data_IF_552036015158
#
_entry.id   IF_552036015158
#
_cell.length_a   1.000
_cell.length_b   1.000
_cell.length_c   1.000
_cell.angle_alpha   90.00
_cell.angle_beta   90.00
_cell.angle_gamma   90.00
#
_symmetry.space_group_name_H-M   'P 1'
#
loop_
_entity.id
_entity.type
_entity.pdbx_description
1 polymer ?
#
# COMPACT_ATOMS: atom_id res chain seq x y z
N UNK A 1 -10.36 33.83 4.30
CA UNK A 1 -9.63 32.86 5.37
C UNK A 1 -8.53 32.80 5.82
N UNK A 2 -7.25 33.12 5.04
CA UNK A 2 -5.88 33.40 5.26
C UNK A 2 -5.36 31.76 5.30
N UNK A 3 -6.09 31.08 4.93
CA UNK A 3 -5.35 29.78 5.41
C UNK A 3 -4.32 29.62 4.32
N UNK A 4 -2.99 28.92 4.48
CA UNK A 4 -2.04 28.98 3.47
C UNK A 4 -1.98 27.54 2.79
N UNK A 5 -2.14 28.19 1.30
CA UNK A 5 -2.30 27.01 0.46
C UNK A 5 -1.21 26.61 -0.63
N UNK A 6 -0.33 25.70 -0.19
CA UNK A 6 0.43 24.51 -0.86
C UNK A 6 -0.04 24.19 -2.27
N UNK A 7 0.21 24.89 -3.43
CA UNK A 7 0.58 24.61 -4.72
C UNK A 7 1.33 24.00 -5.02
N UNK A 8 1.46 22.83 -6.35
CA UNK A 8 2.61 22.44 -7.14
C UNK A 8 3.18 23.27 -7.52
N UNK A 9 4.14 24.27 -6.93
CA UNK A 9 5.11 25.43 -7.82
C UNK A 9 6.24 24.59 -8.49
N UNK A 10 6.71 24.49 -9.81
CA UNK A 10 7.93 24.67 -10.60
C UNK A 10 8.58 25.29 -9.47
N UNK A 11 9.61 24.74 -8.93
CA UNK A 11 11.20 24.96 -8.59
C UNK A 11 11.87 25.95 -9.87
N UNK A 12 12.50 26.73 -9.57
CA UNK A 12 13.74 27.16 -10.91
C UNK A 12 14.80 26.93 -10.26
N UNK A 13 15.68 26.60 -11.50
CA UNK A 13 16.54 26.01 -11.20
C UNK A 13 17.58 27.06 -10.41
N UNK A 14 17.85 28.17 -10.58
CA UNK A 14 18.55 28.89 -9.45
C UNK A 14 18.15 29.03 -7.60
N UNK A 15 16.86 28.05 -7.70
CA UNK A 15 16.47 27.54 -5.76
C UNK A 15 16.77 26.49 -5.76
N UNK A 16 17.14 25.36 -6.68
CA UNK A 16 18.04 24.34 -6.16
C UNK A 16 19.14 24.56 -5.27
N UNK A 17 19.08 24.34 -4.12
CA UNK A 17 20.39 24.36 -3.26
C UNK A 17 21.47 23.72 -3.73
N UNK A 18 22.58 23.80 -4.29
CA UNK A 18 24.07 23.35 -5.04
C UNK A 18 24.56 22.98 -3.57
N UNK A 19 24.75 21.42 -3.72
CA UNK A 19 25.50 21.27 -2.55
C UNK A 19 27.30 21.46 -2.88
N UNK A 20 27.49 21.78 -2.05
CA UNK A 20 29.22 22.64 -2.12
C UNK A 20 30.36 21.01 -2.65
N UNK A 21 30.80 20.79 -3.20
CA UNK A 21 32.28 19.38 -3.18
C UNK A 21 33.40 19.86 -2.73
N UNK A 22 33.23 20.22 -1.24
CA UNK A 22 34.76 20.59 -1.12
C UNK A 22 34.90 19.52 0.55
N UNK A 23 35.76 18.67 0.24
CA UNK A 23 36.67 17.75 0.44
C UNK A 23 37.15 16.57 -0.24
N UNK A 24 38.36 15.91 0.15
CA UNK A 24 39.11 15.35 -0.30
C UNK A 24 39.26 15.08 -2.17
N UNK A 25 40.59 15.51 -2.80
CA UNK A 25 41.40 15.18 -2.30
C UNK A 25 42.42 13.89 -2.71
N UNK A 26 43.23 14.55 -4.14
CA UNK A 26 43.92 13.41 -4.48
C UNK A 26 44.71 13.93 -5.81
N UNK A 27 45.34 14.15 -6.03
CA UNK A 27 46.86 13.97 -6.74
C UNK A 27 46.72 13.86 -8.79
N UNK A 28 46.98 15.14 -8.54
CA UNK A 28 48.21 14.83 -9.91
C UNK A 28 48.48 13.78 -11.25
N UNK A 29 48.09 14.92 -12.41
CA UNK A 29 49.07 14.93 -13.17
C UNK A 29 49.03 15.99 -14.64
N UNK A 30 49.35 16.69 -15.39
CA UNK A 30 49.67 17.36 -16.31
C UNK A 30 49.99 16.90 -17.92
N UNK A 31 49.00 17.23 -18.83
CA UNK A 31 49.00 17.04 -20.34
C UNK A 31 48.89 18.20 -21.23
N UNK A 32 49.31 18.54 -22.11
CA UNK A 32 49.67 19.50 -22.55
C UNK A 32 48.45 19.15 -24.04
N UNK A 33 47.42 20.15 -25.11
CA UNK A 33 47.03 19.23 -26.09
C UNK A 33 47.79 19.76 -27.45
N UNK A 34 46.99 19.61 -28.57
CA UNK A 34 47.44 19.82 -29.56
C UNK A 34 45.98 20.18 -30.38
N UNK A 35 45.94 21.68 -30.92
CA UNK A 35 44.35 21.79 -31.53
C UNK A 35 44.24 22.10 -32.97
N UNK A 36 42.96 22.15 -33.63
CA UNK A 36 42.46 22.18 -34.68
C UNK A 36 41.16 21.82 -35.08
N UNK A 37 40.54 22.56 -35.17
CA UNK A 37 39.05 22.64 -36.30
C UNK A 37 38.03 24.04 -35.58
N UNK A 38 37.68 24.59 -36.88
CA UNK A 38 37.32 25.86 -36.38
C UNK A 38 35.18 25.60 -36.66
N UNK A 39 34.67 26.65 -36.18
CA UNK A 39 33.45 25.99 -35.33
C UNK A 39 32.04 25.69 -36.63
N UNK A 40 31.39 24.41 -35.95
CA UNK A 40 29.98 24.45 -36.73
C UNK A 40 28.79 24.91 -36.33
N UNK A 41 27.77 25.64 -36.92
CA UNK A 41 27.10 26.23 -36.50
C UNK A 41 25.96 26.28 -35.31
N UNK A 42 25.71 26.64 -35.02
CA UNK A 42 24.32 26.30 -33.20
C UNK A 42 23.24 25.35 -34.70
N UNK A 43 22.96 24.43 -34.43
CA UNK A 43 21.57 23.58 -35.55
C UNK A 43 20.33 23.99 -33.89
N UNK A 44 19.95 25.14 -34.25
CA UNK A 44 18.64 25.52 -33.72
C UNK A 44 17.46 24.48 -33.47
N UNK A 45 17.31 23.13 -32.50
CA UNK A 45 16.73 22.54 -31.98
C UNK A 45 15.06 23.29 -31.54
N UNK A 46 14.10 22.96 -32.01
CA UNK A 46 13.18 23.46 -32.51
C UNK A 46 12.19 22.63 -31.04
N UNK A 47 12.48 23.09 -29.50
CA UNK A 47 11.93 22.40 -28.59
C UNK A 47 10.55 22.74 -28.74
N UNK A 48 9.54 21.61 -29.17
CA UNK A 48 7.86 21.70 -29.23
C UNK A 48 7.81 20.36 -28.17
N UNK A 49 7.88 21.13 -26.49
CA UNK A 49 7.01 20.23 -25.54
C UNK A 49 6.06 20.97 -25.23
N UNK A 50 5.32 20.76 -26.30
CA UNK A 50 3.62 20.79 -25.79
C UNK A 50 3.19 19.73 -26.09
N UNK A 51 3.53 18.45 -25.23
CA UNK A 51 2.68 17.09 -25.14
C UNK A 51 1.70 17.09 -24.66
N UNK A 52 0.24 17.58 -25.15
CA UNK A 52 -1.14 17.58 -24.94
C UNK A 52 -1.01 15.92 -25.89
N UNK A 53 -0.84 14.58 -25.19
CA UNK A 53 -1.62 13.64 -25.14
C UNK A 53 -2.96 13.30 -25.69
N UNK A 54 -3.66 13.92 -26.65
CA UNK A 54 -4.33 13.19 -27.18
C UNK A 54 -4.30 11.94 -27.12
N UNK A 55 -4.71 10.89 -26.41
CA UNK A 55 -4.36 9.36 -26.83
C UNK A 55 -6.07 9.28 -28.02
N UNK A 56 -5.23 9.02 -29.33
CA UNK A 56 -5.81 8.97 -30.69
C UNK A 56 -6.30 7.55 -30.38
N UNK A 57 -7.74 7.95 -30.77
CA UNK A 57 -9.32 6.88 -31.03
C UNK A 57 -8.60 6.37 -32.06
N UNK A 58 -7.78 5.28 -32.32
CA UNK A 58 -7.63 4.48 -33.54
C UNK A 58 -7.31 2.94 -33.42
N UNK A 59 -8.16 1.98 -33.62
CA UNK A 59 -7.97 0.69 -33.11
C UNK A 59 -8.31 0.21 -31.90
N UNK A 60 -9.59 0.17 -31.28
CA UNK A 60 -10.45 -0.70 -29.97
C UNK A 60 -10.90 -1.55 -30.62
N UNK A 61 -10.87 -1.75 -31.94
CA UNK A 61 -11.65 -3.02 -32.53
C UNK A 61 -11.64 -4.03 -32.96
N UNK A 62 -9.67 -4.42 -32.29
CA UNK A 62 -9.15 -5.48 -32.92
C UNK A 62 -8.64 -6.29 -31.35
N UNK A 63 -9.40 -6.25 -30.52
CA UNK A 63 -9.01 -7.68 -29.14
C UNK A 63 -10.47 -7.80 -28.07
N UNK A 64 -10.90 -8.50 -28.46
CA UNK A 64 -12.00 -9.05 -27.37
C UNK A 64 -11.06 -9.17 -25.85
N UNK A 65 -10.06 -9.10 -25.79
CA UNK A 65 -9.33 -9.25 -24.77
C UNK A 65 -9.21 -8.09 -23.60
N UNK A 66 -8.88 -8.41 -22.36
CA UNK A 66 -9.84 -7.84 -21.13
C UNK A 66 -7.85 -6.86 -21.50
N UNK A 67 -7.72 -5.78 -21.17
CA UNK A 67 -6.53 -5.35 -21.65
C UNK A 67 -6.24 -5.33 -19.73
N UNK A 68 -4.65 -5.34 -19.06
CA UNK A 68 -4.51 -4.72 -17.85
C UNK A 68 -4.80 -3.26 -17.78
N UNK A 69 -5.17 -2.81 -16.10
CA UNK A 69 -5.33 -1.58 -15.80
C UNK A 69 -3.97 -0.63 -16.62
N UNK A 70 -4.12 0.31 -16.89
CA UNK A 70 -3.03 1.16 -17.01
C UNK A 70 -1.92 1.51 -15.93
N UNK A 71 -1.21 1.70 -15.86
CA UNK A 71 -0.14 1.35 -14.69
C UNK A 71 -0.53 3.08 -13.69
N UNK A 72 -0.43 3.99 -14.45
CA UNK A 72 -0.93 5.52 -13.49
C UNK A 72 -2.33 4.85 -12.73
N UNK A 73 -3.34 4.10 -13.60
CA UNK A 73 -4.84 4.05 -12.71
C UNK A 73 -4.71 3.53 -11.78
N UNK A 74 -3.42 2.02 -11.98
CA UNK A 74 -3.24 1.48 -10.57
C UNK A 74 -2.50 2.68 -9.29
N UNK A 75 -1.19 3.14 -9.49
CA UNK A 75 -1.22 3.76 -8.59
C UNK A 75 -1.48 4.85 -8.04
N UNK A 76 -2.78 5.64 -9.13
CA UNK A 76 -3.68 6.52 -8.43
C UNK A 76 -4.99 5.81 -7.84
N UNK A 77 -5.56 4.16 -7.81
CA UNK A 77 -6.70 3.35 -7.39
C UNK A 77 -5.58 3.21 -5.85
N UNK A 78 -4.57 3.01 -5.82
CA UNK A 78 -3.59 2.38 -4.64
C UNK A 78 -3.16 3.81 -3.45
N UNK A 79 -3.43 4.79 -3.92
CA UNK A 79 -3.15 6.24 -3.70
C UNK A 79 -4.51 6.28 -2.83
N UNK A 80 -5.60 6.15 -3.35
CA UNK A 80 -7.06 5.89 -2.33
C UNK A 80 -6.82 5.01 -1.32
N UNK A 81 -6.65 3.77 -1.89
CA UNK A 81 -6.22 2.59 -0.59
C UNK A 81 -5.33 2.84 0.44
N UNK A 82 -4.31 3.70 0.03
CA UNK A 82 -3.93 4.36 1.55
C UNK A 82 -3.94 4.95 2.20
N UNK A 83 -4.76 6.01 1.69
CA UNK A 83 -5.43 6.88 2.51
C UNK A 83 -6.43 6.00 3.03
N UNK A 84 -7.04 5.58 2.57
CA UNK A 84 -8.57 4.46 3.51
C UNK A 84 -7.93 3.84 4.61
N UNK A 85 -6.79 3.30 4.48
CA UNK A 85 -6.08 2.09 5.26
C UNK A 85 -5.48 2.98 6.63
N UNK A 86 -4.93 4.66 5.94
CA UNK A 86 -4.24 5.12 6.94
C UNK A 86 -5.09 5.74 7.75
N UNK A 87 -6.47 6.12 7.24
CA UNK A 87 -7.79 7.05 8.56
C UNK A 87 -8.06 5.24 9.37
N UNK A 88 -8.32 4.14 8.51
CA UNK A 88 -8.73 3.13 9.36
C UNK A 88 -7.44 2.28 10.62
N UNK A 89 -6.44 2.45 10.19
CA UNK A 89 -5.42 2.65 10.84
C UNK A 89 -5.75 3.60 12.51
N UNK A 90 -5.14 4.56 12.03
CA UNK A 90 -5.80 5.79 12.90
C UNK A 90 -6.93 5.81 13.65
N UNK A 91 -7.73 5.22 13.51
CA UNK A 91 -8.96 4.82 14.05
C UNK A 91 -8.63 3.78 15.06
N UNK A 92 -7.63 2.77 14.94
CA UNK A 92 -7.68 1.61 15.47
C UNK A 92 -6.57 1.29 16.82
N UNK A 93 -6.02 1.80 17.66
CA UNK A 93 -5.02 1.68 18.54
C UNK A 93 -4.44 0.78 18.64
N UNK A 94 -5.26 -0.38 19.07
CA UNK A 94 -4.54 -1.60 18.68
C UNK A 94 -4.06 -2.07 17.58
N UNK A 95 -4.51 -1.89 16.28
CA UNK A 95 -4.16 -2.26 14.98
C UNK A 95 -2.61 -1.74 15.13
N UNK A 96 -2.94 -0.25 15.34
CA UNK A 96 -1.68 0.85 15.01
C UNK A 96 -0.33 0.05 16.25
N UNK A 97 -0.73 0.14 16.98
CA UNK A 97 0.26 -0.34 18.31
C UNK A 97 0.85 -1.63 17.62
N UNK A 98 -0.02 -2.79 16.99
CA UNK A 98 0.23 -3.71 16.95
C UNK A 98 1.43 -3.67 15.66
N UNK A 99 1.32 -3.00 14.70
CA UNK A 99 1.78 -2.77 13.38
C UNK A 99 3.16 -2.10 13.78
N UNK A 100 3.14 -1.10 14.75
CA UNK A 100 4.70 -1.03 14.99
C UNK A 100 5.45 -1.40 16.22
N UNK A 101 4.37 -2.39 16.69
CA UNK A 101 5.43 -3.51 17.56
C UNK A 101 6.02 -4.80 16.70
N UNK A 102 5.28 -5.14 15.51
CA UNK A 102 5.75 -6.20 14.57
C UNK A 102 7.32 -5.53 13.68
N UNK A 103 6.65 -4.01 13.46
CA UNK A 103 8.25 -3.09 12.68
C UNK A 103 9.33 -3.51 13.75
N UNK A 104 8.75 -2.96 14.84
CA UNK A 104 10.12 -3.36 15.98
C UNK A 104 10.58 -4.42 16.54
N UNK A 105 10.11 -5.00 16.51
CA UNK A 105 10.46 -6.82 17.03
C UNK A 105 11.17 -7.40 15.46
N UNK A 106 10.32 -7.16 14.14
CA UNK A 106 11.06 -7.72 12.81
C UNK A 106 12.46 -6.78 12.86
N UNK A 107 12.94 -5.61 13.32
CA UNK A 107 14.05 -5.47 12.72
C UNK A 107 15.09 -5.91 14.09
N UNK A 108 14.62 -5.73 15.69
CA UNK A 108 15.50 -6.61 16.32
C UNK A 108 15.50 -7.80 16.49
N UNK A 109 14.97 -8.55 16.22
CA UNK A 109 14.67 -10.16 16.28
C UNK A 109 15.61 -11.10 14.75
N UNK A 110 14.56 -10.45 13.28
CA UNK A 110 14.73 -11.22 11.88
C UNK A 110 15.51 -10.57 11.56
N UNK A 111 17.10 -9.91 11.92
CA UNK A 111 18.27 -9.41 11.58
C UNK A 111 17.83 -8.92 9.87
N UNK A 112 17.38 -7.68 10.15
CA UNK A 112 16.93 -6.57 9.15
C UNK A 112 18.01 -5.09 9.37
N UNK A 113 18.63 -5.04 8.56
CA UNK A 113 20.11 -4.34 8.79
C UNK A 113 20.03 -3.10 9.32
N UNK A 114 20.07 -2.30 10.20
CA UNK A 114 19.61 -0.96 10.95
C UNK A 114 20.49 -0.75 12.27
N UNK A 115 21.15 0.47 12.52
CA UNK A 115 21.53 0.55 14.15
C UNK A 115 21.00 1.06 15.17
N UNK A 116 21.19 1.35 16.18
CA UNK A 116 20.76 1.60 17.52
C UNK A 116 21.32 3.19 17.45
N UNK A 117 21.28 3.58 18.64
CA UNK A 117 19.79 3.42 19.73
C UNK A 117 18.33 3.48 19.53
N UNK A 118 17.68 2.96 19.04
CA UNK A 118 16.22 3.67 18.54
C UNK A 118 16.48 4.12 17.62
N UNK A 119 15.88 3.14 16.16
CA UNK A 119 15.34 3.97 15.40
C UNK A 119 14.14 3.42 14.74
N UNK A 120 13.26 4.86 15.53
CA UNK A 120 12.01 3.99 14.69
C UNK A 120 11.24 5.74 13.69
N UNK A 121 10.98 4.92 12.99
CA UNK A 121 10.83 6.40 11.72
C UNK A 121 9.18 6.26 11.14
N UNK A 122 8.88 7.12 11.84
CA UNK A 122 6.85 7.60 10.80
C UNK A 122 7.65 7.83 9.54
N UNK A 123 7.89 8.14 7.94
CA UNK A 123 7.96 8.75 6.85
C UNK A 123 6.47 8.93 6.95
N UNK A 124 5.96 10.22 6.54
CA UNK A 124 5.03 10.63 5.90
C UNK A 124 5.15 9.86 4.57
N UNK A 125 4.23 9.04 3.51
CA UNK A 125 4.28 8.83 2.46
C UNK A 125 3.83 9.58 1.69
N UNK A 126 4.54 10.11 0.25
CA UNK A 126 4.17 11.14 -0.58
C UNK A 126 3.45 10.49 -1.84
N UNK A 127 2.71 10.90 -2.30
CA UNK A 127 2.29 10.74 -3.44
C UNK A 127 2.33 10.90 -4.95
N UNK A 128 3.29 9.81 -5.67
CA UNK A 128 3.63 10.64 -6.75
C UNK A 128 2.47 11.09 -7.83
N UNK A 129 1.67 10.25 -7.98
CA UNK A 129 0.56 10.58 -8.61
C UNK A 129 -0.30 10.70 -7.82
N UNK A 130 -0.82 11.89 -7.99
CA UNK A 130 -2.66 12.08 -7.33
C UNK A 130 -3.63 12.32 -8.25
N UNK A 131 -4.54 11.32 -8.20
CA UNK A 131 -5.73 11.76 -9.05
C UNK A 131 -6.35 12.63 -8.20
N UNK A 132 -7.62 14.21 -9.17
CA UNK A 132 -7.38 14.98 -8.94
C UNK A 132 -8.89 14.89 -7.24
N UNK A 133 -9.39 14.00 -7.26
CA UNK A 133 -10.48 13.39 -5.96
C UNK A 133 -9.59 12.65 -4.71
N UNK A 134 -8.34 12.83 -4.91
CA UNK A 134 -8.10 11.89 -3.54
C UNK A 134 -7.57 13.13 -2.64
N UNK A 135 -7.41 14.29 -2.42
CA UNK A 135 -7.51 15.17 -1.18
C UNK A 135 -8.25 15.49 -1.13
N UNK A 136 -9.89 15.12 -1.53
CA UNK A 136 -11.16 15.49 -1.13
C UNK A 136 -11.85 14.68 -0.77
N UNK A 137 -11.06 13.37 -0.66
CA UNK A 137 -11.84 12.23 -0.02
C UNK A 137 -11.98 12.18 1.29
N UNK A 138 -13.40 11.23 1.59
CA UNK A 138 -13.55 11.59 3.01
C UNK A 138 -12.46 11.26 3.78
N UNK A 139 -11.63 10.22 3.78
CA UNK A 139 -10.41 9.59 4.69
C UNK A 139 -9.28 11.00 4.46
N UNK A 140 -8.88 11.60 3.64
CA UNK A 140 -8.24 12.93 3.42
C UNK A 140 -8.65 13.55 4.33
N UNK A 141 -9.84 14.09 4.02
CA UNK A 141 -10.59 15.08 4.95
C UNK A 141 -10.55 14.61 6.40
N UNK A 142 -10.59 13.48 7.12
CA UNK A 142 -10.54 12.65 8.27
C UNK A 142 -9.86 12.62 8.77
N UNK A 143 -8.27 12.53 8.06
CA UNK A 143 -7.03 12.51 8.70
C UNK A 143 -6.50 14.00 8.84
N UNK A 144 -6.88 14.99 8.23
CA UNK A 144 -6.42 16.17 7.95
C UNK A 144 -7.53 17.19 9.12
N UNK A 145 -8.60 17.07 9.74
CA UNK A 145 -9.42 17.48 10.53
C UNK A 145 -8.90 16.78 11.83
N UNK A 146 -8.79 15.21 12.06
CA UNK A 146 -7.64 14.44 13.01
C UNK A 146 -6.44 15.53 13.20
N UNK A 147 -5.73 15.53 12.31
CA UNK A 147 -4.12 16.56 12.55
C UNK A 147 -4.33 17.88 12.73
N UNK A 148 -5.29 18.42 12.67
CA UNK A 148 -5.52 19.53 12.95
C UNK A 148 -5.92 19.69 14.42
N UNK A 149 -7.21 18.96 14.85
CA UNK A 149 -7.54 18.62 16.52
C UNK A 149 -6.31 18.28 17.27
N UNK A 150 -5.49 17.43 17.34
CA UNK A 150 -4.29 17.17 17.63
C UNK A 150 -3.09 18.53 17.85
N UNK A 151 -3.02 19.22 16.86
CA UNK A 151 -2.28 20.41 16.57
C UNK A 151 -2.59 21.62 17.27
N UNK A 152 -4.01 21.23 17.67
CA UNK A 152 -4.46 22.79 18.50
C UNK A 152 -4.07 22.33 20.28
N UNK A 153 -3.12 21.10 20.81
CA UNK A 153 -3.05 20.42 21.84
C UNK A 153 -1.64 20.40 22.22
N UNK A 154 -0.71 20.00 20.76
CA UNK A 154 0.15 19.39 21.14
C UNK A 154 1.46 20.63 21.29
N UNK A 155 2.17 20.61 22.58
CA UNK A 155 3.14 21.80 22.99
C UNK A 155 4.26 22.05 21.59
N UNK A 156 4.72 23.17 21.03
CA UNK A 156 5.96 23.30 20.07
C UNK A 156 7.30 23.45 21.04
N UNK A 157 7.66 23.11 22.42
CA UNK A 157 8.77 23.06 22.76
C UNK A 157 8.60 21.59 23.57
N UNK A 158 10.06 20.95 23.49
CA UNK A 158 10.59 19.49 23.27
C UNK A 158 10.00 18.66 24.49
N UNK A 159 10.61 19.88 26.09
CA UNK A 159 10.58 19.85 27.25
C UNK A 159 9.01 19.33 27.53
N UNK A 160 8.33 20.45 27.00
CA UNK A 160 6.80 20.56 27.60
C UNK A 160 6.03 19.41 26.48
N UNK A 161 6.70 19.30 25.37
CA UNK A 161 5.81 17.93 24.59
C UNK A 161 6.35 16.66 25.18
N UNK A 162 7.42 16.65 26.32
CA UNK A 162 7.62 15.12 26.88
C UNK A 162 6.70 15.43 28.45
N UNK A 163 6.75 16.56 28.79
CA UNK A 163 5.74 16.65 29.94
C UNK A 163 4.27 16.40 29.74
N UNK A 164 3.65 16.88 28.80
CA UNK A 164 2.28 16.81 27.90
C UNK A 164 1.93 15.21 28.01
N UNK A 165 3.11 14.31 26.89
CA UNK A 165 2.77 12.77 26.50
C UNK A 165 3.05 12.11 27.88
N UNK A 166 3.44 12.58 28.88
CA UNK A 166 3.68 11.91 30.19
C UNK A 166 2.44 11.80 30.57
N UNK A 167 1.84 13.41 31.12
CA UNK A 167 0.56 13.55 31.54
C UNK A 167 -0.74 13.07 30.78
N UNK A 168 -0.65 12.92 29.64
CA UNK A 168 -1.99 12.06 28.56
C UNK A 168 -2.33 10.43 29.78
N UNK A 169 -3.51 10.26 29.78
CA UNK A 169 -4.18 9.19 29.81
C UNK A 169 -3.84 8.03 28.92
N UNK A 170 -3.90 6.80 28.87
CA UNK A 170 -3.40 5.83 28.63
C UNK A 170 -4.07 5.68 27.14
N UNK A 171 -5.65 5.91 27.06
CA UNK A 171 -6.32 5.70 25.89
C UNK A 171 -5.91 7.13 24.95
N UNK A 172 -6.08 8.41 25.39
CA UNK A 172 -5.37 9.60 24.55
C UNK A 172 -4.12 9.44 24.05
N UNK A 173 -2.79 8.86 24.73
CA UNK A 173 -2.01 8.23 24.58
C UNK A 173 -1.56 7.08 22.79
N UNK A 174 -2.78 6.28 23.38
CA UNK A 174 -2.31 5.48 22.23
C UNK A 174 -3.00 5.88 20.57
N UNK A 175 -4.44 6.64 21.08
CA UNK A 175 -4.81 7.09 19.70
C UNK A 175 -3.91 8.30 18.97
N UNK A 176 -3.30 9.50 20.36
CA UNK A 176 -2.29 9.59 19.08
C UNK A 176 -0.98 8.94 19.16
N UNK A 177 -0.77 7.75 19.34
CA UNK A 177 -0.03 7.14 18.58
C UNK A 177 -0.31 6.32 17.22
N UNK A 178 -1.65 5.65 17.59
CA UNK A 178 -2.46 5.47 15.89
C UNK A 178 -2.28 6.74 15.32
N UNK A 179 -2.90 7.91 15.57
CA UNK A 179 -2.45 8.78 14.47
C UNK A 179 -1.15 8.97 13.88
N UNK A 180 -0.17 9.09 14.82
CA UNK A 180 1.14 9.38 14.17
C UNK A 180 1.54 7.99 13.44
N UNK A 181 1.06 7.03 13.88
CA UNK A 181 1.88 5.54 13.28
C UNK A 181 0.81 5.40 11.76
N UNK A 182 0.06 6.35 11.96
CA UNK A 182 -0.68 6.01 10.29
C UNK A 182 -0.16 6.81 9.41
N UNK A 183 0.80 6.92 9.57
CA UNK A 183 1.48 7.93 8.43
C UNK A 183 1.98 7.39 7.50
N UNK A 184 2.99 5.86 8.26
CA UNK A 184 3.48 5.31 7.90
C UNK A 184 3.43 4.43 6.88
N UNK A 185 1.89 4.00 7.29
CA UNK A 185 1.05 3.07 6.20
C UNK A 185 1.31 3.17 4.62
N UNK A 186 1.60 2.12 3.96
CA UNK A 186 2.23 2.60 2.40
C UNK A 186 1.20 1.24 1.67
N UNK A 187 0.26 1.45 1.09
CA UNK A 187 -0.41 0.27 0.04
C UNK A 187 -0.38 0.85 -1.04
N UNK A 188 0.69 1.15 -1.62
CA UNK A 188 1.09 2.48 -3.37
C UNK A 188 2.18 0.93 -4.05
N UNK A 189 0.98 1.00 -5.51
CA UNK A 189 1.48 0.57 -6.02
C UNK A 189 2.78 1.25 -7.06
N UNK A 190 3.84 0.61 -7.21
CA UNK A 190 4.75 1.60 -7.63
C UNK A 190 5.26 0.46 -8.35
N UNK A 191 5.46 0.90 -10.11
CA UNK A 191 6.27 -0.65 -11.12
C UNK A 191 7.63 -0.41 -10.46
N UNK A 192 7.91 -1.69 -10.29
CA UNK A 192 9.42 -1.86 -10.07
C UNK A 192 10.21 -1.75 -11.65
N UNK A 193 11.53 -0.71 -11.52
CA UNK A 193 12.26 -0.34 -12.27
C UNK A 193 13.58 -1.21 -12.02
N UNK A 194 13.74 -1.77 -13.37
CA UNK A 194 15.12 -3.06 -13.46
C UNK A 194 15.91 -1.99 -13.49
N UNK A 195 16.14 -0.93 -14.06
CA UNK A 195 17.28 -0.09 -14.33
C UNK A 195 17.53 1.10 -13.46
N UNK A 196 16.78 0.80 -12.35
CA UNK A 196 17.04 2.24 -11.44
C UNK A 196 17.20 1.62 -10.06
N UNK A 197 18.49 2.50 -9.60
CA UNK A 197 18.87 1.93 -8.30
C UNK A 197 18.26 2.59 -6.75
N UNK A 198 17.24 3.15 -7.21
CA UNK A 198 16.40 4.61 -6.18
C UNK A 198 14.61 3.50 -6.02
N UNK A 199 14.27 2.58 -7.01
CA UNK A 199 13.33 1.89 -7.13
C UNK A 199 12.78 0.90 -6.33
N UNK A 200 11.78 0.87 -5.49
CA UNK A 200 11.16 -0.93 -4.78
C UNK A 200 11.40 -2.17 -5.99
N UNK A 201 11.79 -2.86 -5.39
CA UNK A 201 11.88 -4.29 -5.86
C UNK A 201 10.94 -4.72 -6.30
N UNK A 202 10.58 -5.98 -7.02
CA UNK A 202 9.34 -6.72 -7.25
C UNK A 202 8.95 -7.34 -5.85
N UNK A 203 10.15 -7.93 -5.09
CA UNK A 203 9.95 -8.43 -3.97
C UNK A 203 9.19 -7.52 -2.61
N UNK A 204 10.12 -6.56 -2.92
CA UNK A 204 10.05 -5.42 -1.50
C UNK A 204 8.57 -4.83 -2.12
N UNK A 205 7.60 -4.33 -3.12
CA UNK A 205 6.42 -4.26 -3.56
C UNK A 205 5.62 -5.37 -2.73
N UNK A 206 6.01 -6.32 -3.42
CA UNK A 206 4.82 -7.40 -3.17
C UNK A 206 4.80 -7.82 -1.52
N UNK A 207 6.16 -7.90 -0.53
CA UNK A 207 5.81 -7.62 0.18
C UNK A 207 4.92 -6.63 1.12
N UNK A 208 5.22 -5.23 0.56
CA UNK A 208 4.82 -4.29 0.95
C UNK A 208 3.16 -4.23 0.68
N UNK A 209 2.41 -4.77 -0.55
CA UNK A 209 1.01 -5.13 -0.51
C UNK A 209 0.49 -6.16 0.77
N UNK A 210 1.69 -7.24 0.46
CA UNK A 210 0.80 -7.96 1.69
C UNK A 210 0.88 -7.52 3.05
N UNK A 211 1.35 -7.40 3.44
CA UNK A 211 1.43 -6.37 4.95
C UNK A 211 0.18 -5.01 4.90
N UNK A 212 -0.22 -4.59 3.80
CA UNK A 212 -1.28 -3.79 3.78
C UNK A 212 -2.52 -4.43 3.64
N UNK A 213 -2.35 -5.67 2.42
CA UNK A 213 -3.77 -6.55 2.93
C UNK A 213 -3.92 -6.85 4.53
N UNK A 214 -2.60 -7.54 4.75
CA UNK A 214 -3.28 -7.60 6.26
C UNK A 214 -3.45 -6.31 7.39
N UNK A 215 -3.24 -5.52 7.17
CA UNK A 215 -3.43 -4.04 8.38
C UNK A 215 -4.97 -3.99 7.77
N UNK A 216 -5.31 -4.09 6.54
CA UNK A 216 -6.76 -3.81 5.66
C UNK A 216 -7.60 -5.12 6.40
N UNK A 217 -6.85 -6.19 6.42
CA UNK A 217 -7.97 -7.62 7.37
C UNK A 217 -8.39 -7.11 8.48
N UNK A 218 -7.15 -6.51 9.60
CA UNK A 218 -7.01 -6.59 10.85
C UNK A 218 -7.89 -4.88 11.45
N UNK A 219 -8.09 -4.35 10.22
CA UNK A 219 -9.02 -2.76 10.52
C UNK A 219 -10.58 -3.11 10.33
N UNK A 220 -10.47 -4.49 9.35
CA UNK A 220 -11.73 -4.20 8.75
C UNK A 220 -11.84 -3.19 7.43
N UNK A 221 -11.10 -2.18 6.89
CA UNK A 221 -11.10 -1.91 5.79
C UNK A 221 -12.09 -2.39 4.71
N UNK A 222 -13.14 -1.76 4.34
CA UNK A 222 -13.90 -1.66 2.81
C UNK A 222 -13.67 -0.10 2.56
N UNK A 223 -13.21 -0.57 1.31
CA UNK A 223 -13.27 1.16 0.35
C UNK A 223 -14.84 1.58 -0.02
N UNK A 224 -15.57 0.92 -0.21
CA UNK A 224 -16.93 0.91 -0.31
C UNK A 224 -17.59 1.98 1.34
N UNK A 225 -17.28 1.57 2.02
CA UNK A 225 -17.65 2.15 3.42
C UNK A 225 -16.69 3.50 3.62
N UNK A 226 -15.25 3.90 2.90
CA UNK A 226 -14.61 4.63 2.96
C UNK A 226 -15.34 5.79 2.25
N UNK A 227 -15.77 5.44 1.47
CA UNK A 227 -16.79 6.24 0.31
C UNK A 227 -16.25 6.15 -0.87
N UNK A 228 -15.51 5.12 -1.24
CA UNK A 228 -14.88 4.88 -2.92
C UNK A 228 -16.02 4.24 -3.44
N UNK A 229 -16.24 4.35 -5.03
CA UNK A 229 -17.24 4.29 -6.03
C UNK A 229 -16.88 4.15 -7.44
N UNK A 230 -17.11 3.59 -8.11
CA UNK A 230 -16.11 3.84 -9.55
C UNK A 230 -17.85 5.20 -10.50
N UNK A 231 -16.68 5.92 -10.85
CA UNK A 231 -16.84 7.05 -11.71
C UNK A 231 -16.09 7.06 -12.44
N UNK A 232 -16.58 8.27 -14.20
CA UNK A 232 -16.83 8.45 -15.18
C UNK A 232 -15.28 9.06 -14.87
N UNK A 233 -14.84 9.88 -14.19
CA UNK A 233 -13.59 10.82 -14.29
C UNK A 233 -12.55 10.05 -13.15
N UNK A 234 -12.62 8.91 -12.15
CA UNK A 234 -12.10 8.22 -11.48
C UNK A 234 -11.51 7.04 -12.38
N UNK A 235 -12.26 6.17 -12.59
CA UNK A 235 -12.07 4.60 -13.67
C UNK A 235 -13.10 4.68 -14.48
N UNK A 236 -13.72 4.91 -14.63
CA UNK A 236 -15.04 4.08 -16.05
C UNK A 236 -14.56 4.99 -17.23
N UNK A 237 -14.18 6.23 -17.30
CA UNK A 237 -13.94 6.82 -18.67
C UNK A 237 -12.28 6.16 -18.83
N UNK A 238 -11.55 5.54 -18.71
CA UNK A 238 -10.18 5.76 -18.26
C UNK A 238 -10.11 3.94 -18.53
N UNK A 239 -10.84 3.19 -18.55
CA UNK A 239 -10.54 1.74 -18.87
C UNK A 239 -11.46 1.80 -20.52
N UNK A 240 -10.86 0.15 -21.11
CA UNK A 240 -11.41 0.19 -22.34
C UNK A 240 -12.61 -0.80 -22.31
N UNK A 241 -13.61 -0.43 -23.17
CA UNK A 241 -15.30 -0.87 -23.14
C UNK A 241 -15.18 -2.35 -22.60
N UNK A 242 -14.65 -3.12 -23.18
CA UNK A 242 -14.57 -4.94 -22.54
C UNK A 242 -14.49 -4.48 -21.35
N UNK A 243 -13.57 -3.72 -20.09
CA UNK A 243 -13.20 -3.50 -18.67
C UNK A 243 -14.58 -2.88 -18.13
N UNK A 244 -15.44 -2.17 -19.08
CA UNK A 244 -16.62 -1.32 -18.32
C UNK A 244 -17.53 -2.51 -18.64
N UNK A 245 -17.70 -3.01 -19.92
CA UNK A 245 -19.06 -4.27 -19.82
C UNK A 245 -18.65 -5.07 -18.70
N UNK A 246 -17.19 -5.74 -18.09
CA UNK A 246 -16.87 -6.83 -17.11
C UNK A 246 -17.41 -6.37 -16.15
N UNK A 247 -17.01 -4.97 -15.76
CA UNK A 247 -17.56 -4.27 -14.55
C UNK A 247 -19.16 -4.35 -13.90
N UNK A 248 -19.27 -3.50 -15.14
CA UNK A 248 -21.21 -3.66 -14.95
C UNK A 248 -21.61 -5.02 -14.74
N UNK A 249 -20.81 -6.29 -15.80
CA UNK A 249 -21.25 -7.38 -15.27
C UNK A 249 -20.93 -7.86 -13.80
N UNK A 250 -20.33 -7.70 -13.36
CA UNK A 250 -19.88 -8.31 -12.11
C UNK A 250 -20.38 -7.43 -11.08
N UNK A 251 -21.30 -6.14 -11.33
CA UNK A 251 -21.96 -5.29 -10.17
C UNK A 251 -23.21 -4.98 -10.66
N UNK A 252 -23.43 -5.52 -11.53
CA UNK A 252 -25.10 -5.19 -11.86
C UNK A 252 -25.78 -6.89 -12.77
N UNK A 253 -24.59 -7.67 -13.18
CA UNK A 253 -25.35 -8.55 -13.69
C UNK A 253 -25.07 -8.60 -15.49
N UNK A 254 -25.56 -9.61 -15.83
CA UNK A 254 -24.99 -9.89 -17.81
C UNK A 254 -26.33 -8.81 -18.34
N UNK A 255 -27.33 -8.30 -17.97
CA UNK A 255 -28.33 -7.65 -18.66
C UNK A 255 -28.43 -6.48 -18.70
N UNK A 256 -27.71 -5.57 -17.49
CA UNK A 256 -27.20 -4.10 -17.27
C UNK A 256 -25.80 -4.31 -18.26
N UNK A 257 -25.24 -5.34 -18.87
CA UNK A 257 -24.08 -5.29 -19.53
C UNK A 257 -24.45 -5.67 -21.10
N UNK A 258 -25.25 -6.06 -21.27
CA UNK A 258 -26.22 -6.20 -22.50
C UNK A 258 -26.76 -4.80 -23.05
N UNK A 259 -27.18 -3.99 -21.97
CA UNK A 259 -27.53 -3.06 -22.51
C UNK A 259 -26.99 -1.41 -22.66
N UNK A 260 -25.87 -1.86 -22.32
CA UNK A 260 -24.79 -0.73 -22.02
C UNK A 260 -24.01 -0.96 -23.43
N UNK A 261 -23.62 -2.55 -24.38
CA UNK A 261 -22.32 -2.97 -24.66
C UNK A 261 -22.52 -2.50 -26.63
N UNK A 262 -23.89 -1.69 -26.98
CA UNK A 262 -23.89 -0.41 -27.90
C UNK A 262 -23.46 0.36 -27.84
N UNK A 263 -23.58 0.94 -26.92
CA UNK A 263 -22.56 2.59 -26.70
C UNK A 263 -21.41 2.67 -26.91
N UNK A 264 -21.21 4.42 -26.99
CA UNK A 264 -20.16 5.16 -27.34
C UNK A 264 -19.61 4.85 -25.91
N UNK A 265 -17.99 4.66 -25.76
CA UNK A 265 -17.44 4.73 -24.88
C UNK A 265 -17.65 5.76 -23.87
N UNK A 266 -17.76 7.19 -24.01
CA UNK A 266 -18.55 7.81 -23.42
C UNK A 266 -19.23 7.68 -22.36
N UNK A 267 -20.82 7.84 -23.66
CA UNK A 267 -22.05 7.01 -22.92
C UNK A 267 -21.86 5.77 -22.22
N UNK A 268 -21.56 5.08 -23.06
CA UNK A 268 -20.78 4.21 -21.84
C UNK A 268 -20.59 4.03 -20.35
N UNK A 269 -19.44 4.73 -20.06
CA UNK A 269 -18.94 4.76 -18.77
C UNK A 269 -20.21 5.55 -18.26
N UNK A 270 -21.10 6.87 -18.52
CA UNK A 270 -21.72 7.43 -17.67
C UNK A 270 -22.80 6.57 -17.37
N UNK A 271 -23.59 5.18 -17.94
CA UNK A 271 -24.54 4.51 -17.79
C UNK A 271 -24.02 3.93 -16.80
N UNK A 272 -22.69 3.78 -17.19
CA UNK A 272 -22.06 2.47 -15.94
C UNK A 272 -21.67 2.85 -14.64
N UNK A 273 -21.71 4.16 -14.32
CA UNK A 273 -21.49 4.71 -13.21
C UNK A 273 -22.75 4.89 -12.91
N UNK A 274 -23.89 5.09 -13.40
CA UNK A 274 -25.23 4.99 -12.80
C UNK A 274 -25.95 3.37 -12.37
N UNK A 275 -25.26 2.34 -13.53
CA UNK A 275 -25.64 1.20 -12.99
C UNK A 275 -24.89 0.73 -11.56
N UNK A 276 -23.87 1.01 -11.72
CA UNK A 276 -22.86 0.43 -10.45
C UNK A 276 -22.63 1.56 -8.85
N UNK A 277 -23.51 2.82 -9.18
CA UNK A 277 -23.30 3.88 -8.18
C UNK A 277 -23.74 3.25 -6.49
N UNK A 278 -24.69 2.19 -6.90
CA UNK A 278 -25.17 1.30 -5.46
C UNK A 278 -25.14 -0.28 -5.04
N UNK A 279 -23.79 -0.54 -5.97
CA UNK A 279 -23.70 -1.97 -5.91
C UNK A 279 -22.44 -2.61 -5.54
N UNK A 280 -21.97 -1.59 -4.73
CA UNK A 280 -20.93 -1.96 -4.15
C UNK A 280 -19.43 -1.96 -4.81
N UNK A 281 -19.62 -2.30 -6.12
CA UNK A 281 -18.18 -2.79 -6.90
C UNK A 281 -17.39 -1.86 -6.89
N UNK A 282 -16.23 -3.06 -6.63
CA UNK A 282 -14.73 -1.80 -6.51
C UNK A 282 -13.81 -2.68 -7.85
N UNK A 283 -13.00 -2.50 -8.49
CA UNK A 283 -11.95 -2.43 -9.28
C UNK A 283 -10.95 -3.33 -8.63
N UNK A 284 -10.21 -4.10 -9.21
CA UNK A 284 -9.24 -5.36 -8.17
C UNK A 284 -8.51 -5.00 -7.40
N UNK A 285 -7.40 -3.77 -7.76
CA UNK A 285 -6.68 -3.48 -6.61
C UNK A 285 -7.10 -2.64 -5.31
N UNK A 286 -8.47 -2.52 -5.30
CA UNK A 286 -9.02 -2.07 -4.23
C UNK A 286 -9.96 -3.26 -3.59
N UNK A 287 -10.27 -4.38 -4.30
CA UNK A 287 -10.43 -5.42 -3.25
C UNK A 287 -9.97 -5.63 -2.15
N UNK A 288 -10.43 -6.14 -1.14
CA UNK A 288 -9.95 -6.85 -0.07
C UNK A 288 -9.43 -8.29 -0.91
N UNK A 289 -7.89 -8.40 -0.51
CA UNK A 289 -7.59 -9.76 -0.44
C UNK A 289 -8.06 -10.68 0.15
N UNK A 290 -8.88 -11.68 -0.20
CA UNK A 290 -9.55 -12.75 0.90
C UNK A 290 -7.94 -14.14 0.29
N UNK A 291 -8.25 -14.29 2.20
CA UNK A 291 -6.96 -15.34 1.91
C UNK A 291 -7.50 -16.36 1.01
N UNK A 292 -6.57 -16.73 0.41
CA UNK A 292 -6.46 -18.20 -0.09
C UNK A 292 -6.76 -19.25 0.59
N UNK A 293 -8.02 -19.53 0.47
CA UNK A 293 -8.34 -21.02 1.11
C UNK A 293 -7.87 -21.95 0.51
N UNK A 294 -6.93 -22.50 0.43
CA UNK A 294 -5.79 -23.03 -0.55
C UNK A 294 -6.53 -24.36 -1.66
N UNK A 295 -7.17 -23.64 -2.55
CA UNK A 295 -7.13 -24.70 -3.56
C UNK A 295 -6.50 -25.52 -3.78
N UNK A 296 -6.33 -26.60 -2.98
CA UNK A 296 -5.40 -28.01 -3.26
C UNK A 296 -7.01 -28.72 -2.59
N UNK A 297 -7.23 -28.84 -3.71
CA UNK A 297 -8.06 -29.82 -4.31
C UNK A 297 -7.74 -30.84 -5.78
N UNK A 298 -6.62 -30.76 -5.92
CA UNK A 298 -6.53 -32.38 -7.68
C UNK A 298 -5.40 -32.76 -7.18
N UNK A 299 -4.88 -33.56 -6.15
CA UNK A 299 -3.81 -34.77 -6.66
C UNK A 299 -4.57 -36.53 -6.09
N UNK A 300 -5.68 -36.41 -6.42
CA UNK A 300 -6.44 -37.65 -6.08
C UNK A 300 -5.93 -38.61 -6.91
N UNK A 301 -4.77 -39.56 -7.05
CA UNK A 301 -4.75 -40.72 -7.80
C UNK A 301 -3.72 -41.53 -6.89
N UNK A 302 -3.77 -42.13 -5.67
CA UNK A 302 -3.82 -43.77 -5.41
C UNK A 302 -2.49 -44.27 -5.27
N UNK A 303 -2.39 -44.43 -3.72
CA UNK A 303 -1.72 -45.78 -3.29
C UNK A 303 -2.45 -46.11 -1.88
N UNK A 304 -2.74 -47.36 -1.77
CA UNK A 304 -3.26 -47.69 -0.44
C UNK A 304 -1.93 -48.12 0.19
N UNK A 305 -1.89 -48.08 1.48
CA UNK A 305 -1.11 -48.67 2.75
C UNK A 305 -1.64 -47.94 3.95
N UNK A 306 -1.86 -48.88 4.94
CA UNK A 306 -2.29 -48.60 6.40
C UNK A 306 -1.06 -48.19 6.91
N UNK A 307 -0.59 -47.30 7.95
CA UNK A 307 0.19 -46.64 8.92
C UNK A 307 -0.48 -46.05 10.03
N UNK A 308 -1.11 -46.93 10.93
CA UNK A 308 -1.69 -46.06 12.01
C UNK A 308 -0.53 -46.41 12.87
N UNK A 309 -0.07 -45.68 14.18
CA UNK A 309 1.15 -45.31 14.58
C UNK A 309 1.07 -46.28 15.60
N UNK A 310 2.29 -46.62 15.86
CA UNK A 310 2.73 -47.71 16.78
C UNK A 310 2.47 -48.12 17.96
N UNK A 311 1.51 -47.42 18.73
CA UNK A 311 1.54 -46.88 20.06
C UNK A 311 0.19 -47.69 20.54
N UNK A 312 -0.55 -47.87 19.93
CA UNK A 312 -1.67 -48.32 20.04
C UNK A 312 -2.60 -50.40 19.74
N UNK A 313 -1.37 -50.63 18.93
CA UNK A 313 -1.49 -51.95 18.92
C UNK A 313 -0.61 -53.31 19.88
N UNK A 314 -1.40 -52.98 20.86
CA UNK A 314 -0.94 -53.62 22.32
C UNK A 314 -1.34 -55.16 22.42
N UNK A 315 -1.01 -55.34 23.53
CA UNK A 315 -0.86 -56.93 23.99
C UNK A 315 -1.07 -56.94 25.37
N UNK A 316 -1.95 -57.25 26.31
CA UNK A 316 -2.80 -58.07 27.43
C UNK A 316 -1.82 -59.10 27.41
N UNK A 317 -1.04 -59.64 27.98
CA UNK A 317 -1.08 -60.77 29.03
C UNK A 317 -0.50 -61.29 30.15
N UNK A 318 -0.67 -61.90 31.09
CA UNK A 318 -0.01 -62.05 32.57
C UNK A 318 0.22 -63.52 32.83
N UNK A 319 0.82 -63.91 34.09
CA UNK A 319 1.19 -63.42 35.59
C UNK A 319 2.48 -63.42 35.40
N UNK A 320 2.91 -63.32 36.96
CA UNK A 320 2.08 -63.27 38.21
C UNK A 320 3.29 -62.63 39.24
N UNK A 321 2.77 -62.76 40.61
CA UNK A 321 3.37 -62.96 41.83
C UNK A 321 4.70 -62.61 42.57
N UNK A 322 4.97 -61.70 43.04
CA UNK A 322 5.95 -61.81 44.63
C UNK A 322 5.36 -60.75 45.11
N UNK A 323 5.05 -60.26 46.61
CA UNK A 323 4.99 -59.83 47.62
C UNK A 323 5.92 -58.90 48.17
N UNK A 324 6.21 -57.82 48.61
CA UNK A 324 6.17 -57.33 49.83
C UNK A 324 6.11 -56.00 50.11
N UNK A 325 5.37 -55.86 51.89
CA UNK A 325 5.26 -54.91 52.87
C UNK A 325 6.42 -53.38 52.12
N UNK A 326 6.12 -52.20 53.04
CA UNK A 326 5.20 -51.89 53.69
C UNK A 326 5.23 -50.50 54.01
N UNK A 327 4.10 -50.01 54.44
CA UNK A 327 3.53 -48.70 55.56
C UNK A 327 4.52 -47.27 55.84
N UNK A 328 4.10 -46.47 55.61
CA UNK A 328 3.94 -45.33 56.60
C UNK A 328 5.31 -44.22 56.70
N UNK A 329 5.16 -43.02 57.00
CA UNK A 329 4.08 -42.00 57.13
C UNK A 329 4.80 -40.23 57.19
N UNK A 330 3.75 -39.66 57.57
CA UNK A 330 4.48 -38.23 58.33
C UNK A 330 5.79 -37.21 57.43
N UNK A 331 5.70 -35.83 56.33
CA UNK A 331 4.79 -34.84 56.72
C UNK A 331 5.29 -34.05 57.71
N UNK A 332 5.51 -32.95 57.02
CA UNK A 332 6.03 -30.90 56.94
C UNK A 332 7.22 -30.89 58.44
N UNK A 333 8.34 -30.14 57.74
CA UNK A 333 8.07 -28.46 57.78
C UNK A 333 8.52 -28.33 56.26
#
# INVERSE_FOLDING_TARGET
DGRLRVERGYVRPEDEVVADPESEGGDGAEGYPPAGAEPAQPQRAVITMGGATVERDDDEDAADAIRPLPDRLVTELTAHRTLALRDAVAKSPHVALTALLHRLVSDSYLRQSGRGCLEAQVREVHFPAQAEDLRDSASALAIAERHERWGDHVPADDAALWDWLDALDDASRLELLAHCVSFGVNALHEKPNPYGGMGVSQHGLAQRLAQADRLAQATGLDMVAAGWRPTVENYLGRVTKPRIIEAVREGAGDRAADLIGHLKKGEMAKEAERLLADTGWLPEPLRRALPDVGSDVDTASGSEGDDLPDFLAGEDDAPAEDEDETQQSVAAE
#
